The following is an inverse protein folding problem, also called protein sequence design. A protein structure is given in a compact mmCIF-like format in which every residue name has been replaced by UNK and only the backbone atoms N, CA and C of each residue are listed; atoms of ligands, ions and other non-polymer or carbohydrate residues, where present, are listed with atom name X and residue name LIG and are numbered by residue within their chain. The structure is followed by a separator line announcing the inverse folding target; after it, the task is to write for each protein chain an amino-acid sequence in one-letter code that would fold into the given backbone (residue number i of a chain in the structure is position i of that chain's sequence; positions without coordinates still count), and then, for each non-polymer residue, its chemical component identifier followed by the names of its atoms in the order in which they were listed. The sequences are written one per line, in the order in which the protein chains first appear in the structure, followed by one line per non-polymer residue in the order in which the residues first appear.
data_IF_056698636661
#
_entry.id   IF_056698636661
#
_cell.length_a   1.000
_cell.length_b   1.000
_cell.length_c   1.000
_cell.angle_alpha   90.00
_cell.angle_beta   90.00
_cell.angle_gamma   90.00
#
_symmetry.space_group_name_H-M   'P 1'
#
loop_
_entity.id
_entity.type
_entity.pdbx_description
1 polymer ?
#
# COMPACT_ATOMS: atom_id res chain seq x y z
N UNK A 1 8.97 30.07 15.93
CA UNK A 1 8.58 29.92 16.88
C UNK A 1 9.24 28.34 17.02
N UNK A 2 10.38 27.68 17.27
CA UNK A 2 10.49 25.83 17.37
C UNK A 2 9.78 25.25 17.87
N UNK A 3 8.59 24.23 17.02
CA UNK A 3 7.89 23.82 17.53
C UNK A 3 8.32 22.16 17.95
N UNK A 4 7.94 21.43 18.95
CA UNK A 4 8.84 19.79 19.60
C UNK A 4 7.93 19.27 19.10
N UNK A 5 8.78 18.27 18.84
CA UNK A 5 7.90 16.66 18.58
C UNK A 5 8.37 15.46 19.51
N UNK A 6 8.02 14.56 19.81
CA UNK A 6 8.81 13.57 20.02
C UNK A 6 9.36 12.70 19.16
N UNK A 7 8.62 12.55 17.81
CA UNK A 7 8.77 11.91 16.45
C UNK A 7 8.47 12.81 15.42
N UNK A 8 9.68 12.90 14.90
CA UNK A 8 8.78 13.13 13.11
C UNK A 8 8.51 12.15 12.35
N UNK A 9 8.05 12.17 11.51
CA UNK A 9 8.03 11.45 10.07
C UNK A 9 7.74 12.29 8.63
N UNK A 10 8.87 11.86 7.85
CA UNK A 10 8.94 12.77 6.66
C UNK A 10 8.75 11.75 5.37
N UNK A 11 7.55 12.59 4.73
CA UNK A 11 6.74 11.72 4.05
C UNK A 11 5.64 11.38 4.38
N UNK A 12 4.25 11.47 3.39
CA UNK A 12 3.12 11.67 3.67
C UNK A 12 2.45 10.37 2.55
N UNK A 13 3.13 9.52 2.42
CA UNK A 13 2.54 7.97 1.74
C UNK A 13 2.06 7.24 2.51
N UNK A 14 2.35 5.99 2.13
CA UNK A 14 1.00 5.17 2.78
C UNK A 14 2.12 4.33 4.03
N UNK A 15 3.41 4.40 4.00
CA UNK A 15 4.80 4.25 4.72
C UNK A 15 4.56 5.26 6.42
N UNK A 16 4.63 6.28 5.98
CA UNK A 16 4.77 7.60 7.00
C UNK A 16 3.31 7.63 7.53
N UNK A 17 2.41 7.74 6.85
CA UNK A 17 1.04 8.24 7.21
C UNK A 17 0.34 6.86 7.96
N UNK A 18 0.86 5.78 8.08
CA UNK A 18 0.41 3.93 8.61
C UNK A 18 1.55 4.31 9.82
N UNK A 19 2.60 4.74 9.65
CA UNK A 19 3.31 5.11 10.99
C UNK A 19 2.68 5.77 12.12
N UNK A 20 2.38 7.02 11.62
CA UNK A 20 1.69 8.18 12.17
C UNK A 20 1.02 8.31 13.24
N UNK A 21 -0.07 7.62 12.78
CA UNK A 21 -1.30 6.80 13.00
C UNK A 21 -1.14 5.87 14.40
N UNK A 22 -0.34 4.83 13.73
CA UNK A 22 0.44 4.18 14.87
C UNK A 22 1.03 4.68 15.67
N UNK A 23 1.46 5.61 16.18
CA UNK A 23 2.72 5.86 17.27
C UNK A 23 1.86 7.20 17.95
N UNK A 24 0.91 7.88 16.96
CA UNK A 24 0.30 9.00 17.53
C UNK A 24 -0.42 8.55 18.86
N UNK A 25 -0.88 7.54 19.07
CA UNK A 25 -1.59 7.13 20.93
C UNK A 25 -0.43 7.02 21.80
N UNK A 26 0.73 7.03 21.51
CA UNK A 26 2.03 7.30 22.58
C UNK A 26 3.46 8.10 22.50
N UNK A 27 2.82 9.14 21.51
CA UNK A 27 3.88 10.47 21.50
C UNK A 27 3.32 11.44 20.67
N UNK A 28 3.36 12.42 20.68
CA UNK A 28 3.29 13.68 19.74
C UNK A 28 4.21 13.61 18.88
N UNK A 29 3.65 13.70 17.36
CA UNK A 29 3.68 13.11 15.92
C UNK A 29 4.06 14.54 15.45
N UNK A 30 4.95 15.14 14.15
CA UNK A 30 4.81 15.80 13.31
C UNK A 30 5.40 15.15 12.39
N UNK A 31 4.19 15.03 11.27
CA UNK A 31 4.18 14.63 9.63
C UNK A 31 5.05 15.48 8.79
N UNK A 32 5.46 15.86 7.76
CA UNK A 32 6.16 16.32 7.09
C UNK A 32 6.32 16.07 5.79
N UNK A 33 5.11 16.36 4.54
CA UNK A 33 5.22 15.70 3.32
C UNK A 33 6.00 16.81 2.20
N UNK A 34 6.38 16.91 1.38
CA UNK A 34 6.98 17.52 0.53
C UNK A 34 6.04 18.53 -0.57
N UNK A 35 4.72 17.54 -1.09
CA UNK A 35 3.99 17.66 -1.88
C UNK A 35 2.62 18.21 -0.93
N UNK A 36 1.85 19.05 -2.13
CA UNK A 36 0.80 19.74 -1.48
C UNK A 36 -0.38 18.62 -0.90
N UNK A 37 -0.26 17.13 -1.33
CA UNK A 37 -1.26 16.81 -0.97
C UNK A 37 -0.16 15.26 -0.38
N UNK A 38 -1.10 14.55 0.96
CA UNK A 38 -0.89 13.06 0.56
C UNK A 38 -0.52 12.37 -0.27
N UNK A 39 0.41 11.19 0.03
CA UNK A 39 0.69 10.10 -1.18
C UNK A 39 0.53 10.47 -2.99
N UNK A 40 1.37 11.49 -2.99
CA UNK A 40 1.33 12.10 -4.54
C UNK A 40 2.36 11.14 -5.28
N UNK A 41 3.35 10.68 -4.76
CA UNK A 41 3.91 9.59 -5.35
C UNK A 41 3.36 8.46 -5.47
N UNK A 42 4.27 6.66 -5.06
CA UNK A 42 4.39 5.81 -5.16
C UNK A 42 2.46 5.28 -5.05
N UNK A 43 2.41 5.66 -3.63
CA UNK A 43 1.79 5.24 -2.83
C UNK A 43 0.16 5.46 -3.81
N UNK A 44 0.11 6.43 -4.74
CA UNK A 44 -0.86 7.03 -5.69
C UNK A 44 -0.92 6.25 -6.91
N UNK A 45 0.16 5.38 -6.90
CA UNK A 45 0.28 5.46 -8.22
C UNK A 45 0.48 3.18 -8.53
N UNK A 46 0.02 2.78 -7.16
CA UNK A 46 0.05 1.58 -7.19
C UNK A 46 -1.45 0.53 -8.14
N UNK A 47 -0.43 -0.52 -8.79
CA UNK A 47 -2.04 -0.97 -9.12
C UNK A 47 -2.95 -2.00 -7.91
N UNK A 48 -2.81 -1.48 -6.75
CA UNK A 48 -3.56 -1.95 -5.20
C UNK A 48 -3.82 -3.24 -5.23
N UNK A 49 -3.40 -3.82 -5.71
CA UNK A 49 -3.36 -5.32 -5.39
C UNK A 49 -2.94 -6.31 -4.18
N UNK A 50 -3.56 -7.21 -3.40
CA UNK A 50 -3.45 -7.42 -2.07
C UNK A 50 -3.39 -9.02 -2.06
N UNK A 51 -2.02 -9.59 -2.43
CA UNK A 51 -1.90 -10.84 -2.05
C UNK A 51 -1.11 -11.46 -0.95
N UNK A 52 -1.60 -12.15 -0.03
CA UNK A 52 -1.18 -12.19 1.27
C UNK A 52 0.40 -13.17 1.10
N UNK A 53 0.85 -14.40 -0.10
CA UNK A 53 1.83 -14.61 0.20
C UNK A 53 3.00 -14.03 -0.85
N UNK A 54 2.37 -13.07 -1.72
CA UNK A 54 3.42 -12.69 -2.23
C UNK A 54 4.51 -11.70 -1.54
N UNK A 55 5.97 -12.58 -2.23
CA UNK A 55 7.04 -11.32 -1.68
C UNK A 55 8.04 -13.08 -1.15
N UNK A 56 9.45 -12.23 -0.05
CA UNK A 56 10.20 -13.10 0.39
C UNK A 56 9.22 -12.96 1.39
N UNK A 57 9.68 -13.92 2.55
CA UNK A 57 9.22 -14.33 3.84
C UNK A 57 8.79 -13.52 4.92
N UNK A 58 9.57 -12.62 5.01
CA UNK A 58 9.18 -11.02 6.21
C UNK A 58 8.21 -10.26 5.49
N UNK A 59 7.81 -10.38 4.17
CA UNK A 59 7.00 -9.63 3.14
C UNK A 59 5.26 -9.75 3.79
N UNK A 60 5.86 -11.72 3.31
CA UNK A 60 4.40 -12.46 3.28
C UNK A 60 3.57 -12.64 4.90
N UNK A 61 5.00 -12.58 6.07
CA UNK A 61 4.60 -12.19 7.28
C UNK A 61 3.55 -10.73 7.98
N UNK A 62 4.41 -9.63 7.13
CA UNK A 62 3.49 -8.51 7.37
C UNK A 62 2.55 -8.59 6.41
N UNK A 63 2.36 -8.71 5.22
CA UNK A 63 1.04 -9.29 4.93
C UNK A 63 0.01 -9.64 5.72
N UNK A 64 0.61 -11.00 5.89
CA UNK A 64 -0.40 -11.60 6.92
C UNK A 64 -1.29 -10.87 8.05
N UNK A 65 -0.18 -10.02 9.03
CA UNK A 65 -0.97 -9.79 9.79
C UNK A 65 -1.62 -8.08 9.40
N UNK A 66 -1.26 -7.44 8.35
CA UNK A 66 -2.21 -6.37 7.42
C UNK A 66 -3.25 -6.48 7.01
N UNK A 67 -3.26 -7.89 6.29
CA UNK A 67 -4.50 -8.70 5.94
C UNK A 67 -5.81 -8.55 7.53
N UNK A 68 -5.16 -9.06 8.27
CA UNK A 68 -6.29 -9.52 9.66
C UNK A 68 -6.61 -7.93 9.88
N UNK A 69 -6.16 -6.78 10.00
CA UNK A 69 -5.63 -5.35 10.61
C UNK A 69 -6.76 -4.78 9.50
N UNK A 70 -7.11 -4.59 8.17
CA UNK A 70 -7.65 -4.41 7.09
C UNK A 70 -8.76 -5.00 6.80
N UNK A 71 -9.34 -6.42 7.58
CA UNK A 71 -10.94 -7.01 7.71
C UNK A 71 -11.22 -6.28 8.79
N UNK A 72 -10.13 -6.12 10.02
CA UNK A 72 -10.91 -5.72 11.20
C UNK A 72 -11.45 -4.16 11.19
N UNK A 73 -10.28 -3.64 10.80
CA UNK A 73 -10.44 -2.06 11.37
C UNK A 73 -11.28 -1.69 10.07
N UNK A 74 -10.78 -2.07 8.56
CA UNK A 74 -11.36 -1.15 7.43
C UNK A 74 -11.96 -1.68 6.58
N UNK A 75 -13.25 -2.74 6.97
CA UNK A 75 -13.96 -3.69 6.71
C UNK A 75 -14.69 -3.72 5.09
N UNK A 76 -14.59 -2.19 4.87
CA UNK A 76 -14.82 -1.90 2.78
C UNK A 76 -13.74 -1.66 2.45
N UNK A 77 -12.67 -1.95 2.88
CA UNK A 77 -10.95 -1.35 2.37
C UNK A 77 -10.77 -2.68 0.90
N UNK A 78 -11.20 -3.77 0.79
CA UNK A 78 -10.62 -4.59 0.13
C UNK A 78 -11.82 -5.31 -0.23
N UNK A 79 -11.68 -5.17 -1.94
CA UNK A 79 -12.88 -6.11 -2.72
C UNK A 79 -11.99 -7.55 -3.03
N UNK A 80 -12.33 -8.32 -3.17
CA UNK A 80 -11.58 -9.77 -3.78
C UNK A 80 -12.58 -9.10 -5.45
N UNK A 81 -11.33 -9.81 -5.99
CA UNK A 81 -11.31 -9.51 -7.75
C UNK A 81 -10.24 -11.19 -8.28
N UNK A 82 -9.76 -11.69 -7.34
CA UNK A 82 -9.19 -13.04 -8.12
C UNK A 82 -8.18 -12.18 -8.82
N UNK A 83 -7.16 -13.51 -9.06
CA UNK A 83 -5.76 -13.19 -9.97
C UNK A 83 -5.96 -14.46 -11.09
N UNK A 84 -6.17 -13.81 -12.47
CA UNK A 84 -5.57 -14.78 -13.49
C UNK A 84 -4.39 -14.85 -14.67
N UNK A 85 -3.70 -16.12 -15.12
CA UNK A 85 -2.66 -15.89 -16.03
C UNK A 85 -3.02 -16.73 -17.22
N UNK A 86 -2.92 -16.38 -18.01
CA UNK A 86 -2.84 -16.68 -18.97
C UNK A 86 -1.46 -17.44 -20.22
N UNK A 87 -1.79 -18.18 -20.74
CA UNK A 87 -0.84 -18.78 -21.35
C UNK A 87 -0.95 -18.96 -23.47
N UNK A 88 -0.54 -18.50 -23.73
CA UNK A 88 -0.43 -18.06 -25.28
C UNK A 88 0.40 -19.20 -26.57
N UNK A 89 1.42 -19.16 -26.08
CA UNK A 89 2.56 -19.83 -26.71
C UNK A 89 3.21 -21.56 -26.77
N UNK A 90 1.87 -21.86 -25.73
CA UNK A 90 2.31 -23.54 -25.89
C UNK A 90 3.53 -23.58 -24.40
N UNK A 91 3.94 -22.45 -23.84
CA UNK A 91 4.70 -23.18 -23.00
C UNK A 91 4.84 -23.54 -21.73
N UNK A 92 4.31 -25.12 -21.87
CA UNK A 92 3.70 -25.89 -20.64
C UNK A 92 4.66 -25.56 -19.28
N UNK A 93 6.27 -25.82 -19.36
CA UNK A 93 6.37 -26.07 -18.36
C UNK A 93 6.62 -24.51 -17.51
N UNK A 94 6.91 -23.41 -18.36
CA UNK A 94 7.42 -22.14 -17.68
C UNK A 94 6.11 -21.76 -17.20
N UNK A 95 4.82 -21.64 -17.70
CA UNK A 95 3.96 -21.44 -17.32
C UNK A 95 3.67 -21.96 -15.76
N UNK A 96 3.58 -23.40 -16.21
CA UNK A 96 3.13 -23.87 -14.93
C UNK A 96 4.23 -23.71 -13.32
N UNK A 97 5.55 -23.30 -13.69
CA UNK A 97 6.35 -22.52 -12.90
C UNK A 97 5.94 -21.57 -12.20
N UNK A 98 5.62 -20.04 -13.15
CA UNK A 98 5.07 -18.95 -12.76
C UNK A 98 3.55 -19.02 -11.97
N UNK A 99 2.65 -20.13 -12.38
CA UNK A 99 1.39 -20.25 -11.51
C UNK A 99 1.41 -20.87 -10.50
N UNK A 100 2.27 -22.08 -10.26
CA UNK A 100 2.83 -22.33 -9.25
C UNK A 100 3.39 -21.04 -8.13
N UNK A 101 4.68 -20.30 -8.53
CA UNK A 101 5.28 -19.33 -7.56
C UNK A 101 3.77 -18.29 -7.09
N UNK A 102 2.93 -17.96 -7.94
CA UNK A 102 2.08 -17.26 -7.46
C UNK A 102 0.82 -17.28 -6.59
N UNK A 103 0.71 -18.64 -6.31
CA UNK A 103 -0.08 -19.60 -5.85
C UNK A 103 -1.39 -19.78 -6.69
N UNK A 104 -1.30 -19.66 -7.94
CA UNK A 104 -2.27 -19.99 -9.05
C UNK A 104 -2.70 -21.25 -8.82
N UNK A 105 -4.07 -22.17 -9.03
CA UNK A 105 -4.31 -23.72 -9.45
C UNK A 105 -4.95 -23.39 -11.18
N UNK A 106 -4.37 -24.60 -11.88
CA UNK A 106 -4.67 -25.00 -13.14
C UNK A 106 -6.37 -24.54 -13.37
N UNK A 107 -6.83 -24.00 -14.12
CA UNK A 107 -8.11 -24.24 -14.71
C UNK A 107 -8.82 -24.06 -16.29
N UNK A 108 -9.59 -24.38 -16.94
CA UNK A 108 -9.84 -24.94 -17.69
C UNK A 108 -9.95 -23.60 -18.92
N UNK A 109 -9.43 -23.29 -19.96
CA UNK A 109 -9.48 -22.27 -21.07
C UNK A 109 -10.94 -21.59 -20.86
N UNK A 110 -12.14 -22.65 -21.16
CA UNK A 110 -13.59 -22.57 -20.85
C UNK A 110 -13.93 -21.38 -19.56
N UNK A 111 -13.33 -21.98 -17.97
CA UNK A 111 -13.77 -21.54 -17.13
C UNK A 111 -12.87 -20.41 -16.99
N UNK A 112 -11.90 -20.18 -17.34
CA UNK A 112 -10.99 -19.06 -17.95
C UNK A 112 -11.94 -17.48 -18.30
N UNK A 113 -12.69 -18.17 -19.55
CA UNK A 113 -13.52 -17.39 -20.54
C UNK A 113 -15.03 -16.94 -19.29
N UNK A 114 -15.44 -17.54 -18.75
CA UNK A 114 -16.35 -17.80 -17.72
C UNK A 114 -16.02 -16.66 -16.99
N UNK A 115 -15.04 -16.55 -16.63
CA UNK A 115 -14.48 -15.57 -15.16
C UNK A 115 -14.13 -13.96 -16.07
N UNK A 116 -13.59 -14.06 -17.45
CA UNK A 116 -13.76 -12.82 -18.32
C UNK A 116 -13.69 -13.34 -19.80
N UNK A 117 -15.41 -12.76 -20.24
CA UNK A 117 -15.67 -12.76 -21.57
C UNK A 117 -14.66 -12.50 -22.47
N UNK A 118 -13.85 -11.70 -22.47
CA UNK A 118 -13.09 -10.73 -23.52
C UNK A 118 -11.80 -12.60 -23.74
N UNK A 119 -11.79 -13.35 -23.22
CA UNK A 119 -10.64 -14.55 -23.45
C UNK A 119 -11.44 -15.20 -24.54
N UNK A 120 -10.12 -15.04 -25.47
CA UNK A 120 -10.22 -15.88 -27.05
C UNK A 120 -9.68 -17.13 -26.73
N UNK A 121 -10.70 -18.14 -27.33
CA UNK A 121 -10.28 -19.45 -27.16
C UNK A 121 -9.45 -20.26 -27.99
N UNK A 122 -9.23 -19.31 -28.92
CA UNK A 122 -8.55 -19.78 -30.30
C UNK A 122 -6.76 -19.34 -29.88
N UNK A 123 -6.66 -18.17 -29.42
CA UNK A 123 -5.14 -18.15 -29.21
C UNK A 123 -4.45 -18.70 -27.12
N UNK A 124 -5.74 -18.70 -26.47
CA UNK A 124 -5.19 -19.13 -24.96
C UNK A 124 -4.98 -20.55 -24.91
N UNK A 125 -4.10 -21.35 -24.38
CA UNK A 125 -3.48 -22.60 -24.43
C UNK A 125 -3.56 -22.94 -23.05
N UNK A 126 -3.46 -22.52 -21.84
CA UNK A 126 -3.29 -22.74 -20.49
C UNK A 126 -3.59 -21.45 -19.62
N UNK A 127 -4.46 -21.50 -18.96
CA UNK A 127 -5.41 -20.59 -17.40
C UNK A 127 -5.40 -21.04 -16.05
N UNK A 128 -4.83 -20.41 -15.54
CA UNK A 128 -4.72 -20.36 -13.86
C UNK A 128 -5.16 -19.46 -13.11
N UNK A 129 -6.05 -19.45 -12.01
CA UNK A 129 -6.43 -19.12 -11.58
C UNK A 129 -6.47 -18.90 -9.76
N UNK A 130 -6.28 -17.82 -8.96
CA UNK A 130 -6.35 -17.78 -7.59
C UNK A 130 -7.49 -17.10 -7.02
N UNK A 131 -8.61 -16.96 -6.32
CA UNK A 131 -9.42 -16.53 -5.67
C UNK A 131 -9.85 -15.32 -4.32
N UNK A 132 -8.24 -15.35 -3.70
CA UNK A 132 -8.05 -15.01 -2.31
C UNK A 132 -7.06 -13.93 -2.81
N UNK A 133 -7.05 -12.83 -3.73
CA UNK A 133 -6.85 -11.80 -4.36
C UNK A 133 -7.74 -10.61 -4.16
N UNK A 134 -6.96 -9.39 -4.02
CA UNK A 134 -7.99 -8.34 -3.47
C UNK A 134 -7.73 -7.06 -4.22
N UNK A 135 -8.24 -6.20 -4.41
CA UNK A 135 -8.06 -5.04 -4.64
C UNK A 135 -7.68 -4.50 -3.45
N UNK A 136 -7.36 -3.14 -3.48
CA UNK A 136 -7.21 -2.41 -1.67
C UNK A 136 -7.55 -0.87 -2.15
N UNK A 137 -8.79 -0.61 -1.63
CA UNK A 137 -8.85 1.13 -1.96
C UNK A 137 -7.69 1.83 -1.09
N UNK A 138 -7.16 1.75 -2.08
CA UNK A 138 -5.66 2.76 -1.18
C UNK A 138 -6.47 4.03 -0.83
N UNK A 139 -6.88 4.97 -1.40
CA UNK A 139 -7.24 6.51 -1.39
C UNK A 139 -7.75 6.39 0.32
N UNK A 140 -9.14 5.25 0.10
CA UNK A 140 -9.95 5.19 1.02
C UNK A 140 -9.27 5.11 2.63
N UNK A 141 -8.18 3.86 2.36
CA UNK A 141 -6.99 3.53 3.29
C UNK A 141 -6.33 4.62 4.30
N UNK A 142 -5.66 5.77 2.99
CA UNK A 142 -4.98 6.78 3.12
C UNK A 142 -5.65 7.89 3.87
N UNK A 143 -7.03 8.24 3.86
CA UNK A 143 -7.77 8.78 4.59
C UNK A 143 -8.34 8.62 5.87
N UNK A 144 -8.34 7.30 5.66
CA UNK A 144 -8.66 6.85 7.26
C UNK A 144 -7.96 6.97 8.16
N UNK A 145 -6.25 6.41 7.57
CA UNK A 145 -5.38 6.75 8.53
C UNK A 145 -4.88 8.23 8.75
N UNK A 146 -5.08 9.13 7.90
CA UNK A 146 -5.16 10.43 8.08
C UNK A 146 -6.26 10.87 9.19
N UNK A 147 -7.36 10.39 8.79
CA UNK A 147 -8.49 10.69 10.06
C UNK A 147 -7.77 10.36 11.63
N UNK A 148 -7.59 9.38 11.04
CA UNK A 148 -6.71 8.77 12.79
C UNK A 148 -5.75 9.42 13.27
N UNK A 149 -4.87 9.98 12.83
CA UNK A 149 -3.56 11.08 12.68
C UNK A 149 -4.19 12.43 13.09
N UNK A 150 -5.34 12.96 12.83
CA UNK A 150 -5.47 14.20 13.04
C UNK A 150 -6.67 14.05 14.27
N UNK A 151 -6.97 12.80 14.43
CA UNK A 151 -8.10 12.66 16.22
C UNK A 151 -6.97 12.16 17.27
N UNK A 152 -5.76 11.97 17.02
CA UNK A 152 -4.84 11.88 17.56
C UNK A 152 -3.73 13.19 17.88
N UNK A 153 -4.09 13.97 17.28
CA UNK A 153 -3.57 15.27 17.38
C UNK A 153 -1.87 15.69 17.06
N UNK A 154 -2.22 14.57 15.71
CA UNK A 154 -1.22 14.47 14.63
C UNK A 154 -1.25 16.12 13.94
N UNK A 155 0.15 16.97 13.82
CA UNK A 155 0.27 17.84 13.26
C UNK A 155 0.92 17.42 11.79
N UNK A 156 -0.09 17.70 10.64
CA UNK A 156 0.27 17.26 9.42
C UNK A 156 0.67 18.39 8.29
N UNK A 157 1.87 19.00 8.22
CA UNK A 157 2.28 19.57 7.39
C UNK A 157 3.00 19.47 5.57
N UNK A 158 1.87 19.72 4.96
CA UNK A 158 1.80 19.65 3.23
C UNK A 158 3.18 20.85 2.66
N UNK A 159 3.16 20.63 1.41
CA UNK A 159 4.07 21.53 0.75
C UNK A 159 5.37 22.12 1.87
N UNK A 160 5.90 20.76 2.63
CA UNK A 160 6.72 21.02 4.11
C UNK A 160 7.66 20.42 3.76
N UNK A 161 8.96 21.01 2.58
CA UNK A 161 9.99 19.88 2.43
C UNK A 161 11.02 20.48 3.21
N UNK A 162 11.61 19.01 3.98
CA UNK A 162 12.88 19.39 4.38
C UNK A 162 14.20 19.22 3.96
N UNK A 163 14.74 20.53 3.95
CA UNK A 163 15.62 20.62 2.90
C UNK A 163 17.16 20.57 3.73
N UNK A 164 17.00 20.32 5.21
CA UNK A 164 18.23 19.80 5.85
C UNK A 164 17.45 19.78 7.41
N UNK A 165 18.53 18.40 7.62
CA UNK A 165 18.51 17.70 8.85
C UNK A 165 19.97 18.32 9.69
N UNK A 166 19.71 18.60 11.00
CA UNK A 166 20.70 18.23 12.01
C UNK A 166 20.53 18.04 13.30
N UNK A 167 21.51 17.28 13.63
CA UNK A 167 21.90 16.80 14.88
C UNK A 167 22.51 17.88 16.29
N UNK A 168 21.70 17.88 16.98
CA UNK A 168 22.24 18.69 17.95
C UNK A 168 21.77 17.92 19.83
N UNK A 169 23.05 17.16 20.00
CA UNK A 169 23.21 16.60 21.17
C UNK A 169 22.16 15.53 20.59
N UNK A 170 21.27 15.04 21.57
CA UNK A 170 20.33 14.11 21.60
C UNK A 170 19.21 14.23 20.49
N UNK A 171 18.96 15.40 20.02
CA UNK A 171 17.72 16.21 19.17
C UNK A 171 17.85 16.29 18.03
N UNK A 172 17.38 15.85 16.92
CA UNK A 172 17.19 16.32 15.30
C UNK A 172 16.63 17.75 15.33
N UNK A 173 16.80 18.69 14.60
CA UNK A 173 16.02 19.99 14.08
C UNK A 173 16.23 19.95 12.39
N UNK A 174 15.22 19.78 12.36
CA UNK A 174 14.33 19.61 11.20
C UNK A 174 14.04 21.39 10.20
N UNK A 175 14.67 21.92 9.26
CA UNK A 175 14.34 23.14 8.95
C UNK A 175 13.87 22.78 7.64
N UNK A 176 12.09 23.13 7.84
CA UNK A 176 11.16 22.88 6.89
C UNK A 176 11.00 24.23 6.61
N UNK A 177 10.51 24.56 4.87
CA UNK A 177 10.08 25.62 4.66
C UNK A 177 8.58 26.09 5.55
N UNK A 178 8.58 27.07 6.34
CA UNK A 178 7.11 27.24 7.08
C UNK A 178 6.74 27.77 6.36
N UNK A 179 5.41 27.92 5.61
CA UNK A 179 5.03 28.68 4.78
C UNK A 179 3.55 29.27 5.79
N UNK A 180 4.05 30.53 6.66
CA UNK A 180 3.44 31.53 7.60
C UNK A 180 2.67 32.79 6.42
N UNK A 181 1.56 32.30 5.85
CA UNK A 181 0.49 33.12 5.26
C UNK A 181 0.22 34.00 6.03
N UNK A 182 -0.06 35.55 5.85
CA UNK A 182 -1.13 36.49 6.71
C UNK A 182 -2.31 36.76 5.50
#
# INVERSE_FOLDING_TARGET
MSEKFDIAVIGGGIAGISVAARLSKHAKIGLWEQEDFLAHHSSSRSAAVFISDYGNSDVCELNLITFSELQSKFPNILKQRGLMSLEKKGETGKFNKQAKSLGLSPISVIEAKEKASIIDLKSVKQAAWRDDVFDIDTDLLIQALRKECLSNGVQIFTNSAINKIERNNKKWILNSKIQSEI
#
